data_IF_113528268733
#
_entry.id   IF_113528268733
#
_cell.length_a   1.000
_cell.length_b   1.000
_cell.length_c   1.000
_cell.angle_alpha   90.00
_cell.angle_beta   90.00
_cell.angle_gamma   90.00
#
_symmetry.space_group_name_H-M   'P 1'
#
loop_
_entity.id
_entity.type
_entity.pdbx_description
1 polymer ?
#
# COMPACT_ATOMS: atom_id res chain seq x y z
N UNK A 1 46.39 56.57 5.35
CA UNK A 1 44.96 56.29 6.35
C UNK A 1 43.56 56.81 6.34
N UNK A 2 42.61 56.40 5.99
CA UNK A 2 42.03 55.27 6.13
C UNK A 2 40.72 55.07 4.81
N UNK A 3 41.09 54.37 4.19
CA UNK A 3 39.61 53.71 3.58
C UNK A 3 38.16 52.84 4.25
N UNK A 4 37.46 53.07 4.71
CA UNK A 4 36.40 52.09 4.87
C UNK A 4 34.88 51.67 3.80
N UNK A 5 35.75 50.63 3.16
CA UNK A 5 34.83 49.50 3.42
C UNK A 5 33.49 49.47 2.34
N UNK A 6 33.72 48.79 1.17
CA UNK A 6 32.58 48.18 0.32
C UNK A 6 31.82 47.33 0.83
N UNK A 7 30.30 47.88 1.19
CA UNK A 7 28.83 46.90 1.15
C UNK A 7 28.33 46.38 0.01
N UNK A 8 28.28 44.90 -0.38
CA UNK A 8 27.96 43.95 -1.60
C UNK A 8 27.08 43.89 -1.20
N UNK A 9 25.62 44.57 -2.11
CA UNK A 9 24.32 44.73 -2.05
C UNK A 9 24.11 43.42 -3.40
N UNK A 10 24.10 42.09 -3.24
CA UNK A 10 23.79 41.10 -3.87
C UNK A 10 23.04 39.86 -3.05
N UNK A 11 21.95 39.90 -2.30
CA UNK A 11 20.61 38.98 -2.05
C UNK A 11 19.68 40.12 -1.97
N UNK A 12 18.73 39.26 -3.26
CA UNK A 12 17.33 39.17 -2.94
C UNK A 12 16.78 38.42 -4.24
N UNK A 13 17.24 37.87 -4.96
CA UNK A 13 17.04 37.36 -5.98
C UNK A 13 16.84 35.76 -5.98
N UNK A 14 17.20 34.96 -5.22
CA UNK A 14 16.88 33.66 -4.89
C UNK A 14 15.53 33.64 -4.04
N UNK A 15 14.91 34.36 -3.70
CA UNK A 15 13.72 33.72 -2.90
C UNK A 15 12.10 34.24 -3.35
N UNK A 16 12.38 35.04 -4.51
CA UNK A 16 11.20 35.13 -5.44
C UNK A 16 11.37 33.92 -6.46
N UNK A 17 12.31 33.09 -6.78
CA UNK A 17 12.39 32.43 -7.72
C UNK A 17 11.62 30.57 -7.09
N UNK A 18 11.88 30.58 -6.00
CA UNK A 18 11.00 29.32 -5.00
C UNK A 18 10.02 29.74 -5.43
N UNK A 19 9.22 30.39 -5.15
CA UNK A 19 7.48 30.65 -4.63
C UNK A 19 7.27 30.51 -6.25
N UNK A 20 7.78 30.51 -7.46
CA UNK A 20 7.16 29.75 -8.62
C UNK A 20 7.19 28.73 -9.09
N UNK A 21 8.16 27.91 -8.79
CA UNK A 21 8.25 26.08 -8.29
C UNK A 21 7.70 25.38 -8.30
N UNK A 22 6.94 25.83 -7.27
CA UNK A 22 5.98 24.29 -6.50
C UNK A 22 5.01 24.06 -8.15
N UNK A 23 4.88 23.32 -8.70
CA UNK A 23 4.38 22.79 -9.52
C UNK A 23 3.28 22.05 -8.22
N UNK A 24 1.76 22.54 -8.38
CA UNK A 24 0.72 22.00 -7.44
C UNK A 24 1.25 21.14 -6.90
N UNK A 25 1.68 20.62 -5.27
CA UNK A 25 1.85 19.56 -4.95
C UNK A 25 -0.11 19.32 -4.50
N UNK A 26 -0.79 18.82 -5.21
CA UNK A 26 -1.56 17.86 -5.05
C UNK A 26 -1.63 17.27 -4.31
N UNK A 27 -2.59 17.41 -2.67
CA UNK A 27 -2.39 16.20 -1.76
C UNK A 27 -2.96 15.24 -1.78
N UNK A 28 -1.90 14.11 -2.44
CA UNK A 28 -2.23 12.98 -2.76
C UNK A 28 -2.96 12.01 -2.21
N UNK A 29 -4.07 12.04 -2.55
CA UNK A 29 -5.23 11.62 -1.72
C UNK A 29 -5.55 10.69 -1.32
N UNK A 30 -5.18 10.68 -0.16
CA UNK A 30 -4.81 9.29 1.29
C UNK A 30 -5.96 7.98 0.87
N UNK A 31 -4.77 7.07 -0.16
CA UNK A 31 -5.60 6.08 0.04
C UNK A 31 -6.45 5.30 0.91
N UNK A 32 -6.08 5.45 2.29
CA UNK A 32 -6.97 5.26 3.32
C UNK A 32 -8.53 4.80 3.52
N UNK A 33 -8.53 3.80 3.83
CA UNK A 33 -9.91 3.26 3.70
C UNK A 33 -10.61 2.99 2.52
N UNK A 34 -9.88 3.11 1.17
CA UNK A 34 -10.10 2.45 -0.06
C UNK A 34 -10.02 1.19 0.15
N UNK A 35 -10.58 0.02 -1.17
CA UNK A 35 -10.48 -0.99 -1.32
C UNK A 35 -9.71 -1.39 -2.61
N UNK A 36 -9.42 0.13 -3.27
CA UNK A 36 -8.94 0.18 -4.54
C UNK A 36 -9.91 -1.31 -5.73
N UNK A 37 -8.95 -1.10 -6.78
CA UNK A 37 -9.16 -2.04 -7.82
C UNK A 37 -9.48 -3.39 -6.56
N UNK A 38 -10.67 -4.04 -6.62
CA UNK A 38 -11.09 -5.20 -6.10
C UNK A 38 -11.22 -6.17 -7.00
N UNK A 39 -10.48 -7.52 -7.40
CA UNK A 39 -10.79 -8.61 -8.71
C UNK A 39 -11.92 -9.76 -8.03
N UNK A 40 -12.04 -9.76 -7.10
CA UNK A 40 -13.11 -10.92 -6.43
C UNK A 40 -13.53 -10.07 -5.00
N UNK A 41 -14.46 -10.54 -4.27
CA UNK A 41 -15.02 -10.21 -3.46
C UNK A 41 -13.90 -10.79 -2.00
N UNK A 42 -14.08 -9.98 -0.83
CA UNK A 42 -12.96 -10.63 0.09
C UNK A 42 -14.36 -11.01 1.05
N UNK A 43 -14.69 -12.17 1.65
CA UNK A 43 -15.74 -12.56 2.64
C UNK A 43 -15.12 -12.90 4.04
N UNK A 44 -15.34 -12.37 4.75
CA UNK A 44 -15.18 -13.80 5.79
C UNK A 44 -16.63 -13.85 6.62
N UNK A 45 -16.61 -15.17 7.35
CA UNK A 45 -18.06 -15.06 7.90
C UNK A 45 -18.28 -14.51 9.10
N UNK A 46 -19.28 -13.97 9.76
CA UNK A 46 -19.97 -13.52 10.54
C UNK A 46 -19.02 -14.13 11.94
N UNK A 47 -18.71 -13.15 12.88
CA UNK A 47 -17.88 -13.29 13.86
C UNK A 47 -16.75 -14.06 13.50
N UNK A 48 -15.78 -14.10 12.82
CA UNK A 48 -14.49 -14.18 12.62
C UNK A 48 -13.20 -12.97 12.83
N UNK A 49 -12.52 -13.86 13.71
CA UNK A 49 -11.37 -12.68 14.52
C UNK A 49 -10.50 -13.06 13.60
N UNK A 50 -9.91 -13.76 13.13
CA UNK A 50 -8.91 -15.10 12.87
C UNK A 50 -7.69 -13.83 11.46
N UNK A 51 -6.76 -14.23 11.80
CA UNK A 51 -5.43 -12.79 10.96
C UNK A 51 -5.84 -13.11 9.88
N UNK A 52 -6.51 -13.09 8.92
CA UNK A 52 -6.91 -12.82 7.40
C UNK A 52 -8.06 -11.82 7.38
N UNK A 53 -8.78 -11.53 8.21
CA UNK A 53 -9.64 -10.53 8.32
C UNK A 53 -8.96 -9.29 9.27
N UNK A 54 -8.27 -9.35 9.89
CA UNK A 54 -7.06 -8.56 10.90
C UNK A 54 -6.29 -8.47 9.34
N UNK A 55 -5.93 -8.57 9.06
CA UNK A 55 -4.96 -8.69 7.50
C UNK A 55 -5.60 -7.90 6.59
N UNK A 56 -6.89 -7.82 6.22
CA UNK A 56 -7.86 -7.53 5.96
C UNK A 56 -8.12 -5.41 5.40
N UNK A 57 -8.70 -5.52 7.19
CA UNK A 57 -8.51 -4.14 8.12
C UNK A 57 -7.24 -3.53 7.54
N UNK A 58 -6.36 -3.84 8.01
CA UNK A 58 -4.73 -3.04 7.81
C UNK A 58 -4.55 -3.05 6.54
N UNK A 59 -4.40 -3.92 5.63
CA UNK A 59 -4.65 -3.58 3.75
C UNK A 59 -5.48 -2.08 3.81
N UNK A 60 -6.73 -2.26 4.32
CA UNK A 60 -8.10 -1.07 3.50
C UNK A 60 -7.79 -0.06 4.24
N UNK A 61 -6.98 0.10 5.99
CA UNK A 61 -6.41 0.99 6.65
C UNK A 61 -4.99 1.88 6.01
N UNK A 62 -4.27 1.34 4.96
CA UNK A 62 -3.24 1.52 4.19
C UNK A 62 -3.38 2.56 3.65
N UNK A 63 -2.75 3.56 3.75
CA UNK A 63 -2.92 5.05 2.38
C UNK A 63 -1.97 4.69 0.96
N UNK A 64 -0.82 3.60 1.57
CA UNK A 64 0.25 3.51 0.63
C UNK A 64 -0.47 2.45 -0.79
N UNK A 65 0.78 2.23 -1.78
CA UNK A 65 0.72 1.17 -2.66
C UNK A 65 0.48 0.15 -2.16
N UNK A 66 -0.31 -1.12 -1.70
CA UNK A 66 -0.37 -2.06 -1.09
C UNK A 66 -1.68 -2.86 -1.84
N UNK A 67 -1.39 -4.55 -1.06
CA UNK A 67 -1.84 -5.26 -2.28
C UNK A 67 -2.46 -6.33 -1.12
N UNK A 68 -3.61 -6.88 -1.41
CA UNK A 68 -4.22 -7.83 -0.70
C UNK A 68 -4.01 -9.64 -1.22
N UNK A 69 -3.07 -9.94 -1.04
CA UNK A 69 -3.80 -11.44 -1.60
C UNK A 69 -3.93 -12.84 -0.76
N UNK A 70 -5.11 -13.08 -0.90
CA UNK A 70 -6.10 -14.57 -0.67
C UNK A 70 -6.19 -15.70 -1.84
N UNK A 71 -6.59 -16.93 -0.81
CA UNK A 71 -6.81 -17.81 -1.69
C UNK A 71 -8.65 -17.55 -1.66
N UNK A 72 -9.12 -17.87 -2.58
CA UNK A 72 -10.47 -17.46 -2.77
C UNK A 72 -11.46 -18.28 -1.46
N UNK A 73 -12.13 -17.27 -0.79
CA UNK A 73 -12.92 -18.29 0.08
C UNK A 73 -14.41 -19.03 -0.73
N UNK A 74 -14.26 -20.25 -0.52
CA UNK A 74 -14.95 -21.03 -1.30
C UNK A 74 -15.74 -21.55 0.53
N UNK A 75 -17.09 -22.35 0.64
CA UNK A 75 -18.29 -22.65 1.59
C UNK A 75 -17.82 -24.33 1.91
N UNK A 76 -17.09 -24.85 0.91
CA UNK A 76 -16.61 -25.94 1.38
C UNK A 76 -15.13 -26.21 2.01
N UNK A 77 -14.28 -24.53 2.11
CA UNK A 77 -13.19 -24.80 2.57
C UNK A 77 -13.02 -24.29 4.19
N UNK A 78 -12.48 -24.94 4.99
CA UNK A 78 -12.60 -24.21 6.15
C UNK A 78 -11.59 -23.29 6.48
N UNK A 79 -10.44 -22.98 5.43
CA UNK A 79 -9.32 -21.96 5.81
C UNK A 79 -8.96 -21.56 4.61
N UNK A 80 -8.97 -20.11 4.59
CA UNK A 80 -8.29 -19.21 3.53
C UNK A 80 -6.94 -18.94 4.02
N UNK A 81 -6.33 -18.65 3.28
CA UNK A 81 -4.61 -18.35 3.19
C UNK A 81 -4.55 -16.75 2.94
N UNK A 82 -3.86 -16.12 3.43
CA UNK A 82 -3.94 -14.44 2.60
C UNK A 82 -2.49 -13.86 3.12
N UNK A 83 -2.21 -12.97 2.28
CA UNK A 83 -1.27 -12.28 2.79
C UNK A 83 -1.22 -10.67 2.30
N UNK A 84 -0.97 -9.61 2.69
CA UNK A 84 -0.77 -8.08 2.32
C UNK A 84 0.77 -7.83 2.31
N UNK A 85 0.59 -6.82 1.55
CA UNK A 85 2.55 -6.20 0.91
C UNK A 85 1.71 -4.76 1.01
N UNK A 86 2.98 -3.96 1.27
CA UNK A 86 2.70 -2.67 0.54
C UNK A 86 4.43 -2.64 0.26
N UNK A 87 4.39 -1.32 -0.42
CA UNK A 87 5.51 -0.95 -1.41
C UNK A 87 5.10 -0.01 -2.12
N UNK A 88 6.67 0.88 -2.28
CA UNK A 88 7.26 1.59 -3.48
C UNK A 88 6.36 1.95 -4.65
N UNK A 89 5.40 0.91 -5.43
CA UNK A 89 4.78 0.53 -6.40
C UNK A 89 3.49 -0.43 -6.24
N UNK A 90 2.82 -0.02 -7.04
CA UNK A 90 1.30 -1.04 -6.89
C UNK A 90 1.87 -2.14 -7.08
N UNK A 91 2.85 -3.09 -8.71
CA UNK A 91 3.30 -4.11 -9.26
C UNK A 91 4.04 -4.84 -8.26
N UNK A 92 5.09 -3.96 -7.36
CA UNK A 92 5.98 -4.48 -6.11
C UNK A 92 5.09 -5.22 -5.06
N UNK A 93 3.83 -4.20 -4.44
CA UNK A 93 2.90 -4.90 -4.01
C UNK A 93 2.24 -5.77 -3.96
N UNK A 94 1.60 -5.94 -5.45
CA UNK A 94 1.10 -7.25 -5.78
C UNK A 94 1.86 -8.27 -6.02
N UNK A 95 3.13 -8.16 -6.45
CA UNK A 95 4.30 -8.87 -6.34
C UNK A 95 4.55 -9.86 -5.18
N UNK A 96 4.68 -9.27 -4.20
CA UNK A 96 5.08 -9.35 -2.78
C UNK A 96 4.17 -10.09 -1.78
N UNK A 97 2.64 -9.24 -2.15
CA UNK A 97 1.54 -9.63 -1.40
C UNK A 97 1.09 -11.44 -1.83
N UNK A 98 1.45 -11.69 -3.37
CA UNK A 98 0.93 -13.15 -4.37
C UNK A 98 2.13 -14.26 -3.54
N UNK A 99 3.69 -13.72 -3.73
CA UNK A 99 4.41 -14.63 -3.16
C UNK A 99 4.60 -15.03 -1.70
N UNK A 100 3.90 -13.88 -0.67
CA UNK A 100 3.71 -14.20 0.42
C UNK A 100 2.33 -14.95 1.11
N UNK A 101 1.38 -14.95 0.43
CA UNK A 101 0.14 -16.00 0.20
C UNK A 101 0.88 -17.27 -0.55
N UNK A 102 1.78 -17.53 -1.40
CA UNK A 102 1.66 -19.06 -1.67
C UNK A 102 2.98 -19.49 -0.82
N UNK A 103 3.53 -18.62 -0.30
CA UNK A 103 4.69 -19.29 0.90
C UNK A 103 4.11 -19.36 1.90
N UNK A 104 3.08 -18.84 2.39
CA UNK A 104 2.25 -19.40 3.57
C UNK A 104 1.48 -20.45 3.38
N UNK A 105 0.40 -20.85 2.20
CA UNK A 105 -0.05 -22.01 1.70
C UNK A 105 1.43 -23.11 1.54
N UNK A 106 2.35 -22.69 1.53
CA UNK A 106 2.77 -24.08 1.31
C UNK A 106 3.30 -24.50 2.67
N UNK A 107 3.77 -23.42 3.39
CA UNK A 107 4.33 -23.61 5.30
C UNK A 107 3.12 -24.31 5.72
N UNK A 108 2.00 -23.76 5.55
CA UNK A 108 0.73 -24.46 6.67
C UNK A 108 0.43 -25.75 5.57
N UNK A 109 0.36 -26.25 4.67
CA UNK A 109 0.38 -27.41 3.71
C UNK A 109 -1.28 -27.73 3.27
N UNK A 110 -1.78 -26.47 3.21
CA UNK A 110 -2.98 -26.34 2.67
C UNK A 110 -3.22 -26.54 1.18
N UNK A 111 -4.03 -27.52 1.24
CA UNK A 111 -4.26 -28.17 -0.29
C UNK A 111 -5.87 -28.19 -0.77
N UNK A 112 -6.63 -27.26 -0.04
CA UNK A 112 -7.96 -27.51 -0.35
C UNK A 112 -8.20 -25.88 -0.43
N UNK A 113 -7.55 -25.15 -0.45
CA UNK A 113 -8.08 -23.74 -0.15
C UNK A 113 -8.27 -22.98 -1.58
N UNK A 114 -7.87 -23.89 -2.55
CA UNK A 114 -7.39 -23.37 -3.99
C UNK A 114 -5.86 -22.14 -4.25
N UNK A 115 -6.07 -21.81 -5.44
CA UNK A 115 -4.51 -20.83 -5.64
C UNK A 115 -4.95 -19.60 -4.89
N UNK A 116 -3.68 -18.92 -4.67
CA UNK A 116 -3.80 -17.61 -4.15
C UNK A 116 -3.66 -16.67 -5.30
N UNK A 117 -4.41 -15.59 -5.21
CA UNK A 117 -4.49 -14.53 -6.10
C UNK A 117 -4.93 -13.29 -5.43
N UNK A 118 -4.51 -11.91 -5.93
CA UNK A 118 -4.59 -10.91 -5.56
C UNK A 118 -6.07 -10.77 -5.78
N UNK A 119 -6.60 -10.14 -4.42
CA UNK A 119 -8.08 -9.92 -3.98
C UNK A 119 -8.34 -8.26 -4.22
N UNK A 120 -7.56 -7.46 -4.37
CA UNK A 120 -7.45 -5.96 -4.27
C UNK A 120 -6.64 -5.64 -4.09
N UNK A 121 -6.22 -4.39 -4.95
CA UNK A 121 -4.80 -3.37 -4.34
C UNK A 121 -5.44 -2.16 -5.00
N UNK A 122 -4.19 -1.00 -4.36
CA UNK A 122 -4.28 0.31 -4.29
C UNK A 122 -3.13 1.03 -4.09
#
# INVERSE_FOLDING_TARGET
MRLPIFHKTTAPVLAALLILAAPGVGTAESLAGSKGDSRYPVYFAPGSTGGCQKSYKAYVATGSHSAYASTPFNWATEFMVCARANASSQKAAETLALKDCQSAQKQYKVKTAGACGIAASK
#
